data_IF_361241345510
#
_entry.id   IF_361241345510
#
_cell.length_a   1.000
_cell.length_b   1.000
_cell.length_c   1.000
_cell.angle_alpha   90.00
_cell.angle_beta   90.00
_cell.angle_gamma   90.00
#
_symmetry.space_group_name_H-M   'P 1'
#
loop_
_entity.id
_entity.type
_entity.pdbx_description
1 polymer ?
#
# COMPACT_ATOMS: atom_id res chain seq x y z
N UNK A 1 2.18 5.80 19.10
CA UNK A 1 0.95 5.94 18.63
C UNK A 1 1.13 4.62 17.61
N UNK A 2 0.99 3.08 17.30
CA UNK A 2 1.42 2.40 16.47
C UNK A 2 1.16 2.68 15.06
N UNK A 3 1.99 3.17 14.17
CA UNK A 3 1.74 3.83 12.64
C UNK A 3 2.03 2.34 11.77
N UNK A 4 0.63 1.75 11.84
CA UNK A 4 0.89 0.43 11.00
C UNK A 4 1.44 0.74 9.38
N UNK A 5 2.30 -0.01 9.12
CA UNK A 5 3.03 0.59 7.38
C UNK A 5 2.55 -0.71 6.86
N UNK A 6 1.83 -0.37 5.54
CA UNK A 6 1.69 -1.80 4.55
C UNK A 6 2.06 -1.43 3.32
N UNK A 7 2.62 -2.45 3.28
CA UNK A 7 3.75 -2.12 1.77
C UNK A 7 3.09 -3.13 1.05
N UNK A 8 2.95 -3.29 -0.45
CA UNK A 8 2.61 -3.76 -1.64
C UNK A 8 4.17 -4.08 -2.27
N UNK A 9 4.50 -5.38 -2.26
CA UNK A 9 5.70 -6.14 -3.03
C UNK A 9 5.15 -7.29 -4.52
N UNK A 10 5.89 -6.67 -5.12
CA UNK A 10 5.55 -8.15 -6.42
C UNK A 10 6.14 -9.13 -5.49
N UNK A 11 5.15 -10.25 -5.84
CA UNK A 11 5.39 -11.86 -5.76
C UNK A 11 5.77 -12.57 -6.43
N UNK A 12 5.85 -14.04 -6.53
CA UNK A 12 6.12 -14.88 -7.67
C UNK A 12 5.13 -15.15 -8.30
N UNK A 13 3.97 -14.88 -7.52
CA UNK A 13 2.34 -15.59 -8.58
C UNK A 13 1.80 -13.68 -7.92
N UNK A 14 2.02 -12.63 -8.41
CA UNK A 14 1.22 -11.30 -8.71
C UNK A 14 1.89 -10.88 -8.14
N UNK A 15 1.24 -10.09 -6.29
CA UNK A 15 1.67 -9.41 -5.53
C UNK A 15 1.47 -9.78 -4.30
N UNK A 16 1.97 -9.51 -3.12
CA UNK A 16 1.93 -9.51 -1.43
C UNK A 16 1.58 -8.28 -0.83
N UNK A 17 0.58 -7.88 -0.31
CA UNK A 17 0.25 -7.88 0.33
C UNK A 17 1.34 -7.45 1.87
N UNK A 18 1.57 -6.79 2.19
CA UNK A 18 2.35 -7.24 4.06
C UNK A 18 1.91 -6.12 4.65
N UNK A 19 1.96 -6.42 6.36
CA UNK A 19 1.24 -5.30 6.62
C UNK A 19 2.68 -5.20 7.99
N UNK A 20 3.23 -4.06 8.24
CA UNK A 20 4.67 -3.89 9.36
C UNK A 20 3.56 -3.13 10.65
N UNK A 21 4.17 -4.27 11.75
CA UNK A 21 4.02 -4.63 13.00
C UNK A 21 2.80 -5.85 12.98
N UNK A 22 2.36 -6.23 12.69
CA UNK A 22 1.44 -7.60 12.52
C UNK A 22 2.45 -8.73 11.76
N UNK A 23 2.32 -9.49 12.79
CA UNK A 23 2.56 -10.94 12.30
C UNK A 23 1.94 -12.06 11.35
N UNK A 24 0.61 -10.90 10.97
CA UNK A 24 -0.56 -11.63 9.95
C UNK A 24 0.61 -11.83 8.37
N UNK A 25 -0.21 -13.16 8.03
CA UNK A 25 0.50 -13.40 6.90
C UNK A 25 -0.16 -12.67 5.60
N UNK A 26 1.07 -12.61 4.34
CA UNK A 26 0.97 -11.57 3.39
C UNK A 26 -0.26 -12.08 2.63
N UNK A 27 -1.02 -10.66 1.84
CA UNK A 27 -2.11 -11.34 1.26
C UNK A 27 -1.65 -11.23 -0.25
N UNK A 28 -1.62 -12.27 -1.03
CA UNK A 28 -1.81 -12.39 -2.36
C UNK A 28 -2.85 -12.06 -3.21
N UNK A 29 -2.66 -11.82 -4.19
CA UNK A 29 -3.50 -10.81 -4.81
C UNK A 29 -2.80 -11.01 -6.13
N UNK A 30 -4.06 -11.38 -7.43
CA UNK A 30 -3.04 -11.90 -8.78
C UNK A 30 -2.94 -10.37 -9.84
N UNK A 31 -3.41 -9.61 -9.24
CA UNK A 31 -3.01 -8.07 -10.30
C UNK A 31 -2.78 -7.25 -8.42
N UNK A 32 -2.43 -6.01 -9.39
CA UNK A 32 -1.69 -4.97 -8.66
C UNK A 32 -2.98 -4.00 -8.20
N UNK A 33 -3.61 -3.69 -9.18
CA UNK A 33 -4.97 -3.02 -8.81
C UNK A 33 -5.34 -3.92 -7.37
N UNK A 34 -5.83 -4.97 -6.97
CA UNK A 34 -6.19 -5.29 -6.33
C UNK A 34 -5.54 -5.68 -4.76
N UNK A 35 -4.57 -5.80 -4.90
CA UNK A 35 -3.44 -5.20 -3.77
C UNK A 35 -3.28 -3.72 -3.15
N UNK A 36 -3.51 -2.65 -4.14
CA UNK A 36 -3.35 -1.60 -4.02
C UNK A 36 -4.82 -1.28 -3.30
N UNK A 37 -5.62 -1.47 -4.21
CA UNK A 37 -7.24 -1.33 -3.36
C UNK A 37 -7.59 -1.80 -1.84
N UNK A 38 -7.02 -2.72 -1.91
CA UNK A 38 -7.13 -3.85 -0.57
C UNK A 38 -6.20 -2.97 0.25
N UNK A 39 -5.03 -2.73 0.38
CA UNK A 39 -4.37 -1.95 1.14
C UNK A 39 -4.23 -0.95 1.11
N UNK A 40 -5.00 0.17 0.25
CA UNK A 40 -5.60 1.60 0.10
C UNK A 40 -6.42 1.48 1.53
N UNK A 41 -7.96 0.82 1.29
CA UNK A 41 -8.91 0.33 2.27
C UNK A 41 -8.25 0.37 3.50
N UNK A 42 -7.53 -0.86 3.76
CA UNK A 42 -6.82 -1.20 4.82
C UNK A 42 -5.67 0.09 5.60
N UNK A 43 -5.53 0.49 4.74
CA UNK A 43 -3.97 2.29 5.28
C UNK A 43 -5.40 3.45 5.73
N UNK A 44 -6.36 3.32 4.84
CA UNK A 44 -7.75 4.27 5.40
C UNK A 44 -8.21 3.68 6.56
N UNK A 45 -7.95 2.68 7.30
CA UNK A 45 -9.15 2.53 8.14
C UNK A 45 -8.12 2.70 9.97
N UNK A 46 -6.65 2.26 9.16
CA UNK A 46 -5.97 2.28 10.44
C UNK A 46 -4.86 3.31 10.35
N UNK A 47 -5.19 4.57 9.77
CA UNK A 47 -4.18 5.90 9.52
C UNK A 47 -3.13 5.38 9.38
N UNK A 48 -3.12 4.33 8.40
CA UNK A 48 -1.58 3.68 7.96
C UNK A 48 -0.86 4.32 6.22
N UNK A 49 0.28 4.39 6.76
CA UNK A 49 1.04 4.57 5.59
C UNK A 49 1.01 3.15 3.97
N UNK A 50 0.39 3.53 2.73
CA UNK A 50 0.45 2.76 1.96
C UNK A 50 1.96 2.56 1.24
N UNK A 51 3.23 1.47 1.15
CA UNK A 51 4.38 1.58 0.40
C UNK A 51 3.90 0.72 -1.10
N UNK A 52 4.13 1.11 -2.12
CA UNK A 52 3.35 0.53 -3.26
C UNK A 52 5.05 0.12 -4.28
N UNK A 53 6.02 -0.83 -3.21
CA UNK A 53 7.30 -1.72 -4.05
C UNK A 53 6.60 -2.16 -5.79
N UNK A 54 7.07 -1.62 -7.30
CA UNK A 54 6.87 -1.61 -8.18
C UNK A 54 7.77 -3.10 -8.61
N UNK A 55 7.96 -4.02 -9.83
CA UNK A 55 8.83 -4.52 -9.80
C UNK A 55 9.71 -3.93 -10.84
N UNK A 56 9.34 -3.12 -11.43
CA UNK A 56 10.40 -1.70 -11.88
C UNK A 56 11.29 -0.50 -10.63
N UNK A 57 11.49 -1.17 -9.85
CA UNK A 57 12.20 -0.67 -8.65
C UNK A 57 11.70 0.75 -8.08
N UNK A 58 10.57 1.32 -8.77
CA UNK A 58 9.99 2.20 -8.41
C UNK A 58 8.97 2.17 -7.41
N UNK A 59 9.41 3.05 -6.15
CA UNK A 59 8.50 3.01 -4.88
C UNK A 59 7.81 4.03 -4.88
N UNK A 60 6.42 3.60 -5.01
CA UNK A 60 4.94 4.93 -5.16
C UNK A 60 4.72 4.64 -3.60
N UNK A 61 4.81 6.18 -2.59
CA UNK A 61 3.49 5.96 -1.49
C UNK A 61 2.74 6.71 -1.70
N UNK A 62 1.61 6.02 -1.38
CA UNK A 62 0.56 6.31 -0.98
C UNK A 62 0.20 6.80 0.93
N UNK A 63 0.35 8.14 0.68
CA UNK A 63 -0.16 8.18 2.28
C UNK A 63 -1.62 8.87 2.44
N UNK A 64 -2.71 8.11 3.13
CA UNK A 64 -4.04 8.34 3.05
C UNK A 64 -4.37 9.82 3.75
N UNK A 65 -3.37 10.50 4.17
CA UNK A 65 -3.34 11.91 4.14
C UNK A 65 -3.36 13.10 3.48
N UNK A 66 -2.45 12.13 1.93
CA UNK A 66 -2.31 13.23 1.32
C UNK A 66 -3.24 13.72 0.03
N UNK A 67 -4.51 12.63 0.20
CA UNK A 67 -5.33 12.85 -0.91
C UNK A 67 -5.99 14.00 -1.18
N UNK A 68 -6.03 15.03 -0.11
CA UNK A 68 -6.40 16.02 0.00
C UNK A 68 -5.47 17.53 -0.16
N UNK A 69 -4.42 17.26 -1.05
CA UNK A 69 -4.06 18.64 -1.00
C UNK A 69 -3.58 18.26 -2.57
N UNK A 70 -4.87 19.49 -3.13
CA UNK A 70 -4.33 20.47 -4.46
C UNK A 70 -3.78 19.64 -5.73
N UNK A 71 -4.74 19.68 -7.00
CA UNK A 71 -4.27 19.89 -8.10
C UNK A 71 -3.96 21.61 -8.01
N UNK A 72 -2.62 22.06 -8.05
CA UNK A 72 -2.42 23.30 -8.28
C UNK A 72 -2.63 23.74 -9.58
N UNK A 73 -2.59 24.34 -10.19
CA UNK A 73 -2.90 24.81 -11.67
C UNK A 73 -1.34 25.62 -12.10
N UNK A 74 -0.67 24.98 -13.15
CA UNK A 74 -0.45 26.12 -14.20
C UNK A 74 -0.64 25.67 -15.50
#
# INVERSE_FOLDING_TARGET
MPTRIIRVVPAVQGWALEIEGLAEKPLLYTSLEAAITAGWHRAKHDNAELHIHRQDGTVRLLTALAADSGGDKE
#
